data_IF_516919367909
#
_entry.id   IF_516919367909
#
_cell.length_a   1.000
_cell.length_b   1.000
_cell.length_c   1.000
_cell.angle_alpha   90.00
_cell.angle_beta   90.00
_cell.angle_gamma   90.00
#
_symmetry.space_group_name_H-M   'P 1'
#
loop_
_entity.id
_entity.type
_entity.pdbx_description
1 polymer ?
#
# COMPACT_ATOMS: atom_id res chain seq x y z
N UNK A 1 -9.55 5.19 -26.00
CA UNK A 1 -9.32 6.96 -26.08
C UNK A 1 -7.75 7.17 -26.07
N UNK A 2 -7.66 7.55 -27.33
CA UNK A 2 -6.11 8.09 -27.15
C UNK A 2 -5.68 9.12 -26.44
N UNK A 3 -4.45 8.85 -25.23
CA UNK A 3 -4.10 10.00 -24.32
C UNK A 3 -2.73 10.14 -25.72
N UNK A 4 -2.41 11.78 -25.63
CA UNK A 4 -1.31 11.99 -26.59
C UNK A 4 -0.66 12.37 -25.59
N UNK A 5 0.94 12.04 -25.31
CA UNK A 5 1.76 13.12 -24.45
C UNK A 5 3.43 13.02 -25.23
N UNK A 6 3.48 14.74 -24.94
CA UNK A 6 4.38 15.37 -25.86
C UNK A 6 5.18 15.61 -24.74
N UNK A 7 7.29 15.47 -25.36
CA UNK A 7 8.18 16.23 -24.44
C UNK A 7 8.62 17.43 -24.98
N UNK A 8 8.54 18.33 -24.67
CA UNK A 8 9.50 19.61 -24.48
C UNK A 8 10.91 19.09 -25.75
N UNK A 9 11.11 19.91 -26.79
CA UNK A 9 11.84 20.08 -27.96
C UNK A 9 13.16 20.53 -26.81
N UNK A 10 14.53 19.21 -26.88
CA UNK A 10 15.65 19.30 -26.19
C UNK A 10 16.28 20.77 -26.36
N UNK A 11 16.59 21.74 -25.16
CA UNK A 11 17.37 23.03 -25.60
C UNK A 11 19.16 22.05 -25.83
N UNK A 12 19.92 21.94 -26.33
CA UNK A 12 21.23 22.13 -26.61
C UNK A 12 21.48 20.26 -25.73
N UNK A 13 21.81 19.48 -26.77
CA UNK A 13 23.47 18.88 -26.86
C UNK A 13 24.23 18.12 -26.20
N UNK A 14 24.39 16.91 -26.30
CA UNK A 14 25.46 16.07 -26.56
C UNK A 14 25.01 14.31 -26.20
N UNK A 15 24.58 14.04 -27.46
CA UNK A 15 24.88 12.24 -27.26
C UNK A 15 26.35 11.42 -27.00
N UNK A 16 26.19 10.58 -26.60
CA UNK A 16 26.65 9.25 -26.84
C UNK A 16 25.84 8.16 -27.41
N UNK A 17 25.95 7.83 -28.19
CA UNK A 17 25.66 6.83 -29.00
C UNK A 17 25.69 5.09 -28.25
N UNK A 18 24.80 4.16 -29.03
CA UNK A 18 24.22 3.11 -28.87
C UNK A 18 24.09 2.01 -27.39
N UNK A 19 23.29 1.12 -27.81
CA UNK A 19 23.21 -0.73 -27.29
C UNK A 19 22.55 -0.45 -26.09
N UNK A 20 21.29 -1.08 -26.39
CA UNK A 20 20.69 -2.05 -25.25
C UNK A 20 20.28 -1.74 -24.14
N UNK A 21 18.69 -1.97 -23.85
CA UNK A 21 17.90 -1.77 -22.66
C UNK A 21 18.13 -0.40 -22.17
N UNK A 22 16.44 0.70 -21.80
CA UNK A 22 16.69 1.87 -21.45
C UNK A 22 16.46 1.34 -20.00
N UNK A 23 17.78 1.82 -18.97
CA UNK A 23 17.65 1.91 -17.81
C UNK A 23 16.32 2.65 -17.57
N UNK A 24 15.31 2.23 -16.88
CA UNK A 24 14.34 3.33 -16.38
C UNK A 24 14.85 4.33 -15.05
N UNK A 25 16.34 4.26 -14.35
CA UNK A 25 16.97 4.88 -13.78
C UNK A 25 16.53 6.69 -13.48
N UNK A 26 16.55 7.11 -13.99
CA UNK A 26 17.19 8.39 -14.62
C UNK A 26 16.35 9.35 -15.83
N UNK A 27 14.92 9.30 -15.46
CA UNK A 27 13.60 10.63 -16.52
C UNK A 27 13.48 11.42 -15.21
N UNK A 28 14.40 12.79 -15.88
CA UNK A 28 14.23 13.78 -14.79
C UNK A 28 13.44 14.42 -15.81
N UNK A 29 12.32 15.37 -15.12
CA UNK A 29 11.26 16.04 -15.75
C UNK A 29 10.38 16.08 -17.05
N UNK A 30 9.49 15.68 -17.28
CA UNK A 30 8.98 15.75 -18.76
C UNK A 30 7.50 17.04 -18.41
N UNK A 31 7.43 17.77 -19.70
CA UNK A 31 6.10 18.78 -19.62
C UNK A 31 5.49 18.38 -20.61
N UNK A 32 4.15 18.12 -20.43
CA UNK A 32 3.27 17.31 -21.43
C UNK A 32 2.50 19.08 -22.05
N UNK A 33 3.02 19.01 -23.40
CA UNK A 33 2.18 20.58 -24.28
C UNK A 33 2.01 19.68 -24.93
N UNK A 34 0.07 20.02 -24.81
CA UNK A 34 -0.52 19.83 -26.06
C UNK A 34 -0.19 21.48 -26.68
N UNK A 35 0.64 20.77 -28.14
CA UNK A 35 1.08 21.49 -29.54
C UNK A 35 -0.45 21.56 -29.76
N UNK A 36 -0.78 22.77 -30.24
CA UNK A 36 -1.58 23.04 -31.62
C UNK A 36 -0.60 22.30 -32.64
N UNK A 37 -1.90 22.25 -33.71
CA UNK A 37 -1.48 20.96 -34.65
C UNK A 37 -0.50 21.75 -35.70
N UNK A 38 0.10 22.46 -35.76
CA UNK A 38 0.85 23.23 -36.72
C UNK A 38 2.61 23.20 -36.15
N UNK A 39 2.86 22.51 -35.27
CA UNK A 39 4.50 22.40 -34.95
C UNK A 39 4.61 21.43 -34.83
N UNK A 40 5.18 20.63 -35.67
CA UNK A 40 6.31 19.37 -35.87
C UNK A 40 7.56 19.64 -35.38
N UNK A 41 7.75 19.87 -34.18
CA UNK A 41 9.01 19.91 -33.79
C UNK A 41 9.71 18.81 -34.10
N UNK A 42 11.07 18.58 -34.51
CA UNK A 42 11.36 17.60 -34.84
C UNK A 42 12.78 17.91 -33.72
N UNK A 43 12.66 16.80 -32.84
CA UNK A 43 13.39 15.97 -32.02
C UNK A 43 12.90 15.58 -30.09
N UNK A 44 12.02 15.65 -30.19
CA UNK A 44 11.07 15.17 -28.69
C UNK A 44 10.81 13.42 -29.04
N UNK A 45 10.95 12.71 -28.64
CA UNK A 45 10.08 11.62 -27.96
C UNK A 45 8.54 11.55 -28.02
N UNK A 46 7.70 10.90 -28.29
CA UNK A 46 6.30 10.88 -28.73
C UNK A 46 5.78 9.93 -27.43
N UNK A 47 5.03 10.33 -26.64
CA UNK A 47 4.27 9.02 -25.88
C UNK A 47 3.19 9.22 -26.20
N UNK A 48 2.34 8.12 -26.31
CA UNK A 48 1.05 8.28 -26.14
C UNK A 48 0.33 6.84 -25.26
N UNK A 49 -0.25 6.99 -24.62
CA UNK A 49 -1.34 6.28 -24.30
C UNK A 49 -2.57 5.53 -24.68
N UNK A 50 -2.70 4.55 -24.94
CA UNK A 50 -3.71 4.01 -25.57
C UNK A 50 -4.70 3.80 -24.17
N UNK A 51 -5.94 4.23 -23.84
CA UNK A 51 -6.46 4.08 -22.76
C UNK A 51 -7.94 2.77 -22.69
N UNK A 52 -7.58 1.51 -21.91
CA UNK A 52 -8.79 0.80 -21.80
C UNK A 52 -9.21 0.56 -20.79
N UNK A 53 -9.06 1.17 -19.86
CA UNK A 53 -9.74 0.95 -18.61
C UNK A 53 -9.99 2.14 -17.40
N UNK A 54 -11.27 2.46 -17.26
CA UNK A 54 -11.25 3.52 -15.97
C UNK A 54 -11.03 2.47 -14.49
N UNK A 55 -10.04 2.65 -14.11
CA UNK A 55 -10.21 1.95 -12.67
C UNK A 55 -11.14 2.84 -11.02
N UNK A 56 -10.76 4.17 -11.80
CA UNK A 56 -11.47 5.33 -10.39
C UNK A 56 -11.76 6.47 -10.96
N UNK A 57 -12.76 6.99 -10.48
CA UNK A 57 -13.15 8.37 -10.79
C UNK A 57 -13.74 9.45 -9.61
N UNK A 58 -12.83 10.09 -9.01
CA UNK A 58 -13.43 11.20 -7.86
C UNK A 58 -12.56 12.42 -8.14
N UNK A 59 -11.73 12.88 -7.78
CA UNK A 59 -10.65 14.46 -7.83
C UNK A 59 -9.83 14.29 -9.09
N UNK A 60 -9.34 13.40 -9.43
CA UNK A 60 -8.51 12.44 -10.38
C UNK A 60 -8.78 11.45 -11.13
N UNK A 61 -8.97 10.78 -12.01
CA UNK A 61 -9.23 10.12 -13.24
C UNK A 61 -8.07 9.00 -13.30
N UNK A 62 -8.77 7.73 -12.67
CA UNK A 62 -6.81 6.98 -12.96
C UNK A 62 -7.39 5.89 -13.91
N UNK A 63 -6.59 5.71 -14.96
CA UNK A 63 -6.96 4.77 -16.23
C UNK A 63 -5.87 4.04 -15.85
N UNK A 64 -5.95 2.78 -16.60
CA UNK A 64 -5.28 1.89 -17.27
C UNK A 64 -5.17 2.00 -18.69
N UNK A 65 -4.00 1.45 -19.19
CA UNK A 65 -3.59 2.26 -20.22
C UNK A 65 -2.65 1.28 -21.35
N UNK A 66 -2.16 0.88 -22.30
CA UNK A 66 -1.06 0.48 -23.20
C UNK A 66 -0.03 1.90 -23.68
N UNK A 67 0.83 1.97 -23.19
CA UNK A 67 2.13 2.94 -23.28
C UNK A 67 2.98 3.07 -24.62
N UNK A 68 2.81 3.77 -25.38
CA UNK A 68 3.75 3.72 -26.45
C UNK A 68 4.93 4.79 -26.81
N UNK A 69 5.91 4.82 -26.88
CA UNK A 69 7.04 5.97 -27.74
C UNK A 69 7.47 5.46 -29.01
N UNK A 70 7.61 6.52 -29.65
CA UNK A 70 7.59 6.93 -31.24
C UNK A 70 6.95 5.99 -31.89
N UNK A 71 5.80 5.32 -31.63
CA UNK A 71 4.76 4.40 -31.90
C UNK A 71 5.28 2.94 -31.71
N UNK A 72 6.36 2.66 -30.77
CA UNK A 72 6.05 1.26 -30.28
C UNK A 72 5.73 1.00 -29.27
N UNK A 73 5.25 -0.38 -28.73
CA UNK A 73 4.44 -0.64 -27.78
C UNK A 73 5.51 -0.62 -26.56
N UNK A 74 5.77 0.45 -25.43
CA UNK A 74 6.27 -0.23 -24.17
C UNK A 74 5.57 -1.05 -23.34
N UNK A 75 4.44 -1.26 -22.73
CA UNK A 75 3.81 -2.17 -21.66
C UNK A 75 2.66 -1.91 -21.12
N UNK A 76 1.88 -1.44 -20.06
CA UNK A 76 0.60 -1.62 -19.35
C UNK A 76 1.35 -0.65 -18.17
N UNK A 77 0.64 0.57 -18.48
CA UNK A 77 0.28 1.36 -17.59
C UNK A 77 -0.82 1.86 -16.70
N UNK A 78 -0.50 2.77 -15.81
CA UNK A 78 -1.23 3.42 -14.90
C UNK A 78 -1.57 4.99 -15.10
N UNK A 79 -2.44 5.63 -15.58
CA UNK A 79 -2.01 7.08 -15.56
C UNK A 79 -3.45 7.99 -14.64
N UNK A 80 -2.62 8.55 -13.52
CA UNK A 80 -3.54 9.57 -12.54
C UNK A 80 -3.81 10.81 -13.41
N UNK A 81 -4.83 11.36 -13.69
CA UNK A 81 -5.20 12.36 -14.49
C UNK A 81 -5.88 13.28 -13.62
N UNK A 82 -5.63 14.85 -13.63
CA UNK A 82 -6.25 15.77 -12.85
C UNK A 82 -6.57 16.68 -13.00
N UNK A 83 -7.29 17.73 -13.19
CA UNK A 83 -7.58 19.02 -13.67
C UNK A 83 -7.88 19.92 -12.72
N UNK A 84 -7.22 21.02 -13.28
CA UNK A 84 -7.39 22.18 -11.74
C UNK A 84 -6.22 22.31 -10.65
N UNK A 85 -5.63 23.78 -10.42
CA UNK A 85 -4.53 23.86 -9.97
C UNK A 85 -4.23 22.99 -8.28
N UNK A 86 -5.12 23.11 -7.61
CA UNK A 86 -5.15 22.24 -6.46
C UNK A 86 -5.15 20.88 -6.61
N UNK A 87 -5.56 20.26 -7.79
CA UNK A 87 -5.24 18.70 -8.04
C UNK A 87 -4.10 18.41 -8.77
N UNK A 88 -3.32 19.12 -9.72
CA UNK A 88 -2.31 19.29 -10.15
C UNK A 88 -1.53 19.11 -9.36
N UNK A 89 -1.08 20.13 -8.18
CA UNK A 89 -0.31 20.13 -6.92
C UNK A 89 -0.30 19.42 -6.41
N UNK A 90 -1.59 18.46 -6.15
CA UNK A 90 -0.85 17.20 -5.22
C UNK A 90 -0.68 15.61 -6.35
N UNK A 91 -0.94 15.99 -7.66
CA UNK A 91 -0.19 15.44 -8.57
C UNK A 91 1.26 15.02 -8.71
N UNK A 92 1.58 16.65 -8.59
CA UNK A 92 3.16 16.96 -8.72
C UNK A 92 3.73 16.18 -7.63
N UNK A 93 3.03 16.78 -6.30
CA UNK A 93 3.41 15.93 -4.79
C UNK A 93 3.33 14.25 -4.73
N UNK A 94 3.58 14.03 -5.72
CA UNK A 94 3.06 12.84 -5.63
C UNK A 94 4.24 12.23 -6.35
N UNK A 95 4.27 12.49 -7.62
CA UNK A 95 5.16 12.07 -8.09
C UNK A 95 6.99 12.49 -7.92
N UNK A 96 6.90 13.76 -6.89
CA UNK A 96 8.42 14.01 -6.24
C UNK A 96 8.79 12.92 -5.33
N UNK A 97 7.44 12.56 -4.39
CA UNK A 97 7.74 11.07 -3.82
C UNK A 97 8.31 10.32 -4.74
N UNK A 98 7.87 9.63 -5.66
CA UNK A 98 8.18 8.79 -6.81
C UNK A 98 9.65 8.97 -7.20
N UNK A 99 9.92 10.38 -7.43
CA UNK A 99 11.68 10.50 -7.86
C UNK A 99 12.34 10.51 -6.98
N UNK A 100 11.88 10.76 -5.47
CA UNK A 100 12.71 10.88 -4.66
C UNK A 100 12.91 9.68 -3.35
N UNK A 101 12.23 9.78 -2.57
CA UNK A 101 11.92 9.05 -1.47
C UNK A 101 11.62 7.36 -2.01
N UNK A 102 10.33 7.29 -2.53
CA UNK A 102 10.45 6.20 -3.14
C UNK A 102 10.95 5.50 -4.04
N UNK A 103 12.08 6.05 -4.56
CA UNK A 103 12.90 5.63 -5.70
C UNK A 103 13.56 4.62 -5.47
N UNK A 104 14.34 4.30 -4.31
CA UNK A 104 14.90 2.63 -4.06
C UNK A 104 13.85 1.12 -4.43
N UNK A 105 12.31 2.19 -4.00
CA UNK A 105 11.66 0.87 -3.86
C UNK A 105 10.73 0.80 -4.83
N UNK A 106 10.90 1.26 -6.09
CA UNK A 106 10.12 1.00 -7.55
C UNK A 106 10.15 -0.30 -8.14
N UNK A 107 9.55 -0.54 -8.49
CA UNK A 107 9.11 -2.08 -9.24
C UNK A 107 9.16 -3.19 -8.17
N UNK A 108 9.32 -2.85 -6.74
CA UNK A 108 9.43 -3.80 -5.73
C UNK A 108 8.13 -3.76 -4.68
N UNK A 109 8.55 -2.44 -3.89
CA UNK A 109 7.19 -2.35 -3.20
C UNK A 109 6.34 -1.33 -3.76
N UNK A 110 6.65 -0.10 -4.62
CA UNK A 110 6.08 0.43 -5.05
C UNK A 110 5.92 0.29 -6.64
N UNK A 111 4.83 0.78 -7.47
CA UNK A 111 5.00 1.09 -8.77
C UNK A 111 6.31 1.91 -9.37
N UNK A 112 7.05 1.43 -10.75
CA UNK A 112 7.87 2.05 -11.19
C UNK A 112 7.46 3.60 -11.64
N UNK A 113 7.86 4.82 -11.66
CA UNK A 113 7.61 6.06 -12.44
C UNK A 113 8.11 6.06 -13.53
N UNK A 114 7.19 6.45 -14.63
CA UNK A 114 7.59 6.40 -15.83
C UNK A 114 7.68 7.77 -16.08
N UNK A 115 6.75 9.27 -15.60
CA UNK A 115 6.70 10.47 -15.76
C UNK A 115 5.64 11.35 -15.44
N UNK A 116 5.67 12.23 -15.06
CA UNK A 116 4.79 13.79 -15.14
C UNK A 116 4.77 14.01 -16.37
N UNK A 117 3.25 14.62 -16.63
CA UNK A 117 2.75 14.97 -17.72
C UNK A 117 1.62 16.23 -17.54
N UNK A 118 2.09 17.31 -17.34
CA UNK A 118 1.94 18.61 -17.34
C UNK A 118 1.41 19.52 -18.36
N UNK A 119 0.49 19.89 -18.61
CA UNK A 119 0.30 20.68 -19.62
C UNK A 119 -1.45 21.51 -19.30
N UNK A 120 -1.96 22.28 -20.95
CA UNK A 120 -3.42 22.89 -20.71
C UNK A 120 -4.02 22.03 -21.17
N UNK A 121 -4.96 21.87 -21.14
CA UNK A 121 -6.71 20.84 -21.88
C UNK A 121 -7.58 22.15 -21.95
N UNK A 122 -8.72 21.69 -22.65
CA UNK A 122 -10.31 22.25 -22.34
C UNK A 122 -10.71 22.28 -20.93
N UNK A 123 -10.39 21.53 -20.31
CA UNK A 123 -10.11 21.48 -18.54
C UNK A 123 -9.11 22.62 -18.01
N UNK A 124 -8.38 22.96 -18.30
CA UNK A 124 -7.58 23.71 -17.93
C UNK A 124 -5.99 23.57 -17.54
N UNK A 125 -5.58 23.75 -16.56
CA UNK A 125 -4.15 23.28 -15.76
C UNK A 125 -4.43 21.65 -15.74
N UNK A 126 -3.86 20.82 -16.44
CA UNK A 126 -3.74 19.40 -16.13
C UNK A 126 -2.18 18.48 -16.08
N UNK A 127 -2.68 17.50 -14.92
CA UNK A 127 -1.59 16.42 -14.64
C UNK A 127 -2.03 15.27 -14.92
N UNK A 128 -0.71 14.45 -16.01
CA UNK A 128 -1.08 13.28 -15.99
C UNK A 128 0.39 12.60 -15.38
N UNK A 129 -0.06 11.81 -13.99
CA UNK A 129 0.85 11.15 -13.57
C UNK A 129 1.45 9.34 -14.06
N UNK A 130 2.12 8.98 -14.75
CA UNK A 130 2.25 7.76 -15.51
C UNK A 130 2.88 6.74 -14.33
N UNK A 131 2.51 5.67 -13.86
CA UNK A 131 3.29 4.33 -13.47
C UNK A 131 2.76 3.42 -13.90
N UNK A 132 3.45 2.24 -14.08
CA UNK A 132 3.68 0.80 -14.62
C UNK A 132 2.05 0.12 -14.00
N UNK A 133 1.83 -0.38 -15.09
CA UNK A 133 0.84 -1.63 -14.37
C UNK A 133 1.40 -2.51 -13.18
N UNK A 134 0.25 -2.56 -12.22
CA UNK A 134 1.31 -3.90 -11.28
C UNK A 134 0.44 -4.73 -10.83
N UNK A 135 -0.59 -4.88 -11.70
CA UNK A 135 -1.37 -6.05 -11.40
C UNK A 135 -2.93 -5.62 -11.08
N UNK A 136 -3.45 -6.44 -10.45
CA UNK A 136 -4.78 -6.25 -10.28
C UNK A 136 -4.90 -5.69 -8.59
N UNK A 137 -5.94 -4.28 -8.46
CA UNK A 137 -6.45 -4.50 -6.74
C UNK A 137 -6.67 -4.99 -6.08
N UNK A 138 -6.39 -5.33 -4.91
CA UNK A 138 -6.96 -6.30 -4.04
C UNK A 138 -8.22 -6.24 -3.54
N UNK A 139 -8.69 -7.99 -4.04
CA UNK A 139 -10.64 -8.19 -3.33
C UNK A 139 -10.92 -8.59 -2.36
N UNK A 140 -10.23 -9.37 -1.79
CA UNK A 140 -10.19 -9.99 -0.50
C UNK A 140 -9.41 -8.77 0.61
N UNK A 141 -10.16 -9.23 2.11
CA UNK A 141 -9.32 -8.42 3.05
C UNK A 141 -8.13 -8.74 3.73
N UNK A 142 -7.57 -7.87 3.87
CA UNK A 142 -5.72 -8.17 4.23
C UNK A 142 -6.08 -9.10 5.60
N UNK A 143 -7.38 -9.11 6.66
CA UNK A 143 -7.58 -9.59 7.69
C UNK A 143 -7.82 -11.08 7.25
N UNK A 144 -8.28 -11.83 6.34
CA UNK A 144 -8.59 -13.31 5.98
C UNK A 144 -7.68 -13.88 4.81
N UNK A 145 -6.78 -12.96 4.96
CA UNK A 145 -5.46 -13.21 3.49
C UNK A 145 -4.45 -14.26 4.61
N UNK A 146 -3.77 -15.32 3.97
CA UNK A 146 -2.20 -16.06 4.40
C UNK A 146 -1.55 -15.16 4.35
N UNK A 147 -1.03 -15.54 5.56
CA UNK A 147 0.20 -15.16 6.41
C UNK A 147 1.17 -14.54 5.21
N UNK A 148 1.53 -15.39 4.23
CA UNK A 148 2.89 -14.78 3.93
C UNK A 148 2.18 -13.38 2.66
N UNK A 149 1.20 -13.47 2.64
CA UNK A 149 0.52 -12.20 1.72
C UNK A 149 0.69 -10.91 2.27
N UNK A 150 0.19 -11.18 3.75
CA UNK A 150 -0.01 -10.43 5.12
C UNK A 150 1.58 -9.50 5.21
N UNK A 151 2.57 -10.67 5.46
CA UNK A 151 4.11 -10.22 5.98
C UNK A 151 4.51 -9.28 4.86
N UNK A 152 4.17 -9.69 3.23
CA UNK A 152 4.71 -9.03 2.26
C UNK A 152 4.26 -7.80 2.20
N UNK A 153 3.02 -7.85 2.49
CA UNK A 153 2.28 -6.63 2.41
C UNK A 153 2.90 -5.20 3.34
N UNK A 154 3.21 -6.13 5.36
CA UNK A 154 3.57 -5.27 5.97
C UNK A 154 5.21 -4.99 5.91
N UNK A 155 5.67 -5.75 5.42
CA UNK A 155 7.18 -5.51 4.56
C UNK A 155 7.59 -4.11 3.67
N UNK A 156 6.28 -4.18 2.49
CA UNK A 156 6.23 -3.11 2.00
C UNK A 156 6.02 -1.39 2.63
N UNK A 157 4.83 -1.56 3.90
CA UNK A 157 4.75 -0.82 4.27
C UNK A 157 5.57 -0.06 5.05
N UNK A 158 6.39 -1.01 5.74
CA UNK A 158 7.61 -0.46 6.44
C UNK A 158 9.25 -0.39 5.78
N UNK A 159 9.30 -0.64 4.46
CA UNK A 159 9.95 -0.15 3.81
C UNK A 159 9.65 1.04 3.57
N UNK A 160 8.47 1.70 2.99
CA UNK A 160 8.18 3.24 2.29
C UNK A 160 8.47 4.23 4.16
N UNK A 161 7.66 3.60 4.93
CA UNK A 161 8.65 4.36 6.36
C UNK A 161 9.32 4.72 6.23
N UNK A 162 10.34 3.06 6.22
CA UNK A 162 12.00 3.30 6.39
C UNK A 162 12.75 4.86 5.20
N UNK A 163 11.47 4.77 3.85
CA UNK A 163 12.32 5.73 3.03
C UNK A 163 11.92 7.17 3.56
N UNK A 164 11.22 7.27 4.61
CA UNK A 164 10.46 8.53 5.06
C UNK A 164 9.33 9.00 4.83
N UNK A 165 8.63 8.23 3.58
CA UNK A 165 7.28 8.20 3.63
C UNK A 165 6.34 7.60 4.89
N UNK A 166 4.86 8.27 5.01
CA UNK A 166 3.72 7.72 5.50
C UNK A 166 2.80 7.99 3.95
N UNK A 167 2.34 6.48 3.92
CA UNK A 167 0.78 6.56 3.20
C UNK A 167 -0.28 7.56 3.21
N UNK A 168 -0.29 7.76 4.21
CA UNK A 168 -2.16 8.59 4.83
C UNK A 168 -3.43 7.93 4.67
N UNK A 169 -3.28 6.97 4.00
CA UNK A 169 -4.82 6.41 3.27
C UNK A 169 -4.22 4.88 3.04
N UNK A 170 -3.18 4.41 3.82
CA UNK A 170 -3.10 2.81 3.78
C UNK A 170 -4.56 2.15 3.79
N UNK A 171 -4.50 0.80 3.00
CA UNK A 171 -6.36 0.00 3.22
C UNK A 171 -5.85 -0.75 2.20
N UNK A 172 -6.30 -2.03 1.97
CA UNK A 172 -6.74 -2.73 0.97
C UNK A 172 -6.97 -2.28 -0.58
N UNK A 173 -7.43 -0.70 -0.42
CA UNK A 173 -7.58 -0.46 -1.58
C UNK A 173 -6.32 0.20 -2.72
N UNK A 174 -5.33 0.42 -1.43
CA UNK A 174 -3.71 0.92 -1.88
C UNK A 174 -2.99 -0.33 -2.14
N UNK A 175 -3.66 -1.80 -2.28
CA UNK A 175 -2.97 -2.76 -2.31
C UNK A 175 -3.34 -3.07 -3.77
N UNK A 176 -1.91 -3.72 -4.80
CA UNK A 176 -2.58 -4.25 -6.19
C UNK A 176 -1.13 -5.74 -5.78
N UNK A 177 -1.95 -6.68 -6.18
CA UNK A 177 -1.29 -8.27 -6.09
C UNK A 177 -1.22 -8.31 -7.62
N UNK A 178 0.15 -8.55 -7.76
CA UNK A 178 0.87 -9.36 -8.99
C UNK A 178 0.47 -10.63 -9.08
N UNK A 179 0.23 -11.11 -10.47
CA UNK A 179 0.26 -12.59 -10.73
C UNK A 179 1.01 -13.54 -10.07
N UNK A 180 2.17 -13.26 -9.55
CA UNK A 180 2.68 -14.35 -8.79
C UNK A 180 2.52 -14.07 -7.39
N UNK A 181 1.56 -12.90 -7.28
CA UNK A 181 1.26 -13.13 -5.49
C UNK A 181 1.71 -11.94 -4.53
N UNK A 182 2.75 -11.57 -5.57
CA UNK A 182 3.23 -9.93 -4.71
C UNK A 182 2.73 -9.00 -4.12
N UNK A 183 2.44 -8.22 -3.71
CA UNK A 183 2.23 -7.08 -3.06
C UNK A 183 2.85 -5.83 -3.54
N UNK A 184 2.46 -4.97 -4.37
CA UNK A 184 2.54 -3.14 -4.82
C UNK A 184 1.62 -2.52 -4.00
N UNK A 185 2.29 -1.20 -3.36
CA UNK A 185 1.70 -0.47 -2.65
C UNK A 185 1.27 0.68 -3.48
N UNK A 186 0.56 1.22 -3.81
CA UNK A 186 -0.30 2.17 -4.54
C UNK A 186 -1.21 3.52 -3.84
N UNK A 187 -1.30 4.68 -4.36
CA UNK A 187 -1.99 5.25 -4.60
C UNK A 187 -1.51 6.30 -3.39
N UNK A 188 -0.63 7.07 -3.42
CA UNK A 188 0.13 8.48 -2.48
C UNK A 188 0.08 9.44 -2.70
N UNK A 189 -0.81 10.03 -3.41
CA UNK A 189 -1.99 10.61 -3.30
C UNK A 189 -2.03 11.49 -1.97
N UNK A 190 -2.47 10.83 -0.91
CA UNK A 190 -2.29 11.82 0.70
C UNK A 190 -1.29 11.71 1.37
N UNK A 191 -0.19 11.16 0.80
CA UNK A 191 1.28 10.80 1.30
C UNK A 191 2.03 11.86 1.35
N UNK A 192 2.72 11.77 2.96
CA UNK A 192 3.37 13.21 3.10
C UNK A 192 4.83 12.52 3.87
N UNK A 193 6.10 13.93 4.35
CA UNK A 193 7.21 13.19 4.63
C UNK A 193 6.64 13.00 6.19
N UNK A 194 7.81 11.78 6.52
CA UNK A 194 7.61 11.10 7.32
C UNK A 194 8.84 10.87 8.00
N UNK A 195 9.21 11.36 9.68
CA UNK A 195 10.32 10.63 10.32
C UNK A 195 9.42 9.22 11.25
N UNK A 196 9.80 7.97 10.89
CA UNK A 196 9.16 6.71 11.19
C UNK A 196 10.49 6.91 12.37
N UNK A 197 9.71 6.37 13.59
CA UNK A 197 10.05 6.20 14.89
C UNK A 197 9.61 4.45 15.71
N UNK A 198 9.47 3.41 14.51
CA UNK A 198 9.31 2.54 14.41
C UNK A 198 9.62 1.67 15.92
N UNK A 199 8.88 1.54 16.81
CA UNK A 199 10.03 1.22 18.61
C UNK A 199 9.76 -0.09 18.39
N UNK A 200 9.45 -1.12 17.35
CA UNK A 200 9.54 -2.62 17.98
C UNK A 200 9.51 -3.44 16.59
N UNK A 201 10.16 -4.47 16.57
CA UNK A 201 9.96 -5.54 15.69
C UNK A 201 8.68 -6.18 15.78
N UNK A 202 8.03 -6.24 14.36
CA UNK A 202 6.91 -6.54 14.30
C UNK A 202 6.78 -8.27 14.03
N UNK A 203 6.54 -8.82 15.12
CA UNK A 203 5.84 -10.36 14.93
C UNK A 203 4.98 -10.82 15.17
N UNK A 204 4.53 -11.40 14.26
CA UNK A 204 3.23 -11.92 14.13
C UNK A 204 2.39 -12.89 14.94
N UNK A 205 1.42 -12.84 15.63
CA UNK A 205 1.37 -13.72 16.65
C UNK A 205 1.39 -13.31 18.32
N UNK A 206 2.30 -12.44 18.36
CA UNK A 206 2.45 -11.51 19.44
C UNK A 206 1.29 -11.06 20.05
N UNK A 207 0.98 -11.15 21.55
CA UNK A 207 0.24 -10.01 22.00
C UNK A 207 -0.12 -8.62 21.36
N UNK A 208 -0.86 -8.20 20.95
CA UNK A 208 -1.19 -6.73 20.64
C UNK A 208 -0.32 -5.93 20.88
N UNK A 209 0.71 -5.78 20.83
CA UNK A 209 1.10 -4.40 21.91
C UNK A 209 0.24 -2.90 22.03
N UNK A 210 0.25 -2.25 23.16
CA UNK A 210 0.14 -0.77 23.34
C UNK A 210 0.56 -0.20 21.79
N UNK A 211 -0.07 0.89 21.27
CA UNK A 211 0.16 2.27 20.24
C UNK A 211 1.63 2.75 20.50
N UNK A 212 1.57 2.89 21.36
CA UNK A 212 2.87 4.11 22.23
C UNK A 212 3.94 2.99 21.98
N UNK A 213 4.01 1.72 22.10
CA UNK A 213 5.04 0.83 22.16
C UNK A 213 5.77 0.61 20.31
N UNK A 214 4.48 0.71 19.70
CA UNK A 214 4.66 0.45 17.84
C UNK A 214 5.50 1.75 17.54
N UNK A 215 5.17 3.06 18.32
CA UNK A 215 5.75 4.49 17.82
C UNK A 215 5.20 4.66 16.78
N UNK A 216 4.89 4.44 15.72
CA UNK A 216 4.46 4.60 14.34
C UNK A 216 2.44 4.33 14.25
N UNK A 217 1.85 5.03 13.68
CA UNK A 217 0.12 4.68 13.98
C UNK A 217 -0.49 4.76 12.68
N UNK A 218 0.30 4.45 11.49
CA UNK A 218 -0.18 3.95 10.39
C UNK A 218 0.19 2.41 10.47
N UNK A 219 1.48 2.03 10.43
CA UNK A 219 1.66 1.28 10.93
C UNK A 219 0.87 0.04 12.15
N UNK A 220 0.91 0.54 13.25
CA UNK A 220 -0.23 0.20 14.30
C UNK A 220 -1.31 -0.47 13.51
N UNK A 221 -2.44 0.41 12.60
CA UNK A 221 -3.40 0.43 12.62
C UNK A 221 -3.36 -0.83 11.16
N UNK A 222 -2.17 -0.71 10.73
CA UNK A 222 -2.25 -1.49 9.63
C UNK A 222 -1.88 -2.94 10.35
N UNK A 223 -0.78 -3.21 10.99
CA UNK A 223 -1.20 -4.30 11.77
C UNK A 223 -1.99 -5.12 12.38
N UNK A 224 -3.20 -4.20 12.71
CA UNK A 224 -4.65 -4.33 13.48
C UNK A 224 -5.58 -4.94 12.34
N UNK A 225 -5.31 -4.07 11.36
CA UNK A 225 -6.57 -4.63 9.81
C UNK A 225 -5.58 -6.05 9.35
N UNK A 226 -4.14 -6.47 9.26
CA UNK A 226 -3.98 -7.46 8.93
C UNK A 226 -3.65 -8.13 10.10
N UNK A 227 -4.21 -8.49 11.18
CA UNK A 227 -4.16 -9.16 11.80
C UNK A 227 -3.08 -10.08 12.20
N UNK A 228 -2.15 -8.95 12.67
CA UNK A 228 -0.41 -9.61 13.29
C UNK A 228 -0.01 -10.45 13.91
N UNK A 229 -0.84 -9.14 15.07
CA UNK A 229 -1.23 -9.92 16.95
C UNK A 229 -1.96 -10.59 16.82
N UNK A 230 -2.19 -11.27 17.86
CA UNK A 230 -3.01 -11.67 18.90
C UNK A 230 -3.84 -10.56 19.44
N UNK A 231 -5.34 -10.68 19.55
CA UNK A 231 -6.05 -9.43 20.55
C UNK A 231 -5.01 -9.51 21.80
N UNK A 232 -5.00 -8.38 21.91
CA UNK A 232 -4.61 -7.41 23.06
C UNK A 232 -5.18 -8.11 24.41
N UNK A 233 -6.58 -8.34 24.24
CA UNK A 233 -7.50 -8.56 25.86
C UNK A 233 -8.50 -9.70 24.75
N UNK A 234 -8.90 -10.30 25.77
CA UNK A 234 -10.25 -11.52 25.92
C UNK A 234 -11.32 -10.82 27.04
N UNK A 235 -13.02 -11.34 26.19
CA UNK A 235 -13.33 -10.74 27.54
C UNK A 235 -13.78 -12.04 28.39
N UNK A 236 -13.81 -11.45 29.77
CA UNK A 236 -14.34 -12.40 30.86
C UNK A 236 -14.64 -11.81 31.70
N UNK A 237 -16.17 -12.73 32.49
CA UNK A 237 -17.03 -11.85 33.62
C UNK A 237 -17.32 -10.59 32.84
N UNK A 238 -17.86 -9.92 31.21
CA UNK A 238 -17.91 -9.06 30.96
C UNK A 238 -16.99 -7.51 31.36
N UNK A 239 -15.74 -8.15 31.32
CA UNK A 239 -14.72 -7.02 31.53
C UNK A 239 -13.33 -7.71 30.40
N UNK A 240 -12.52 -6.82 29.60
CA UNK A 240 -11.67 -6.97 28.61
C UNK A 240 -10.57 -7.26 29.92
N UNK A 241 -10.17 -8.72 29.57
CA UNK A 241 -8.69 -9.10 30.68
C UNK A 241 -7.64 -9.32 29.51
N UNK A 242 -6.64 -9.43 29.83
CA UNK A 242 -5.08 -9.50 29.14
C UNK A 242 -5.10 -10.47 28.49
N UNK A 243 -4.92 -11.08 27.43
CA UNK A 243 -5.34 -12.04 26.51
C UNK A 243 -4.23 -13.44 27.33
N UNK A 244 -2.68 -13.05 27.45
CA UNK A 244 -1.95 -13.79 28.04
C UNK A 244 -2.76 -14.51 29.93
N UNK A 245 -3.93 -14.36 30.45
CA UNK A 245 -4.80 -15.22 31.35
C UNK A 245 -5.52 -16.31 30.59
N UNK A 246 -5.80 -15.82 29.84
CA UNK A 246 -6.44 -16.91 29.04
C UNK A 246 -5.85 -18.17 27.92
N UNK A 247 -4.40 -18.08 27.68
CA UNK A 247 -3.50 -18.36 26.90
C UNK A 247 -2.62 -19.75 28.18
N UNK A 248 -2.49 -19.50 29.55
CA UNK A 248 -2.15 -19.76 30.38
C UNK A 248 -3.20 -20.88 30.90
N UNK A 249 -4.06 -20.44 31.37
CA UNK A 249 -5.17 -21.89 31.56
C UNK A 249 -6.51 -21.15 31.84
N UNK A 250 -7.75 -21.86 32.28
CA UNK A 250 -8.85 -21.61 32.69
C UNK A 250 -8.68 -21.11 34.67
N UNK A 251 -7.83 -21.63 35.20
CA UNK A 251 -7.27 -21.20 36.11
C UNK A 251 -6.71 -20.44 36.16
N UNK A 252 -5.87 -19.73 35.26
CA UNK A 252 -5.17 -18.59 35.33
C UNK A 252 -6.44 -17.03 35.50
N UNK A 253 -7.34 -17.44 34.57
CA UNK A 253 -8.48 -16.65 34.73
C UNK A 253 -9.35 -16.33 36.07
N UNK A 254 -9.63 -17.53 36.38
CA UNK A 254 -10.28 -17.95 37.13
C UNK A 254 -9.37 -16.86 38.63
N UNK A 255 -8.40 -17.38 38.99
CA UNK A 255 -7.47 -16.89 39.76
C UNK A 255 -7.71 -14.98 39.61
N UNK A 256 -8.00 -14.21 38.84
CA UNK A 256 -8.16 -13.16 38.62
C UNK A 256 -9.69 -12.57 38.80
N UNK A 257 -10.67 -13.24 38.82
CA UNK A 257 -11.94 -13.37 39.16
C UNK A 257 -12.45 -12.18 40.00
N UNK A 258 -13.18 -10.89 40.01
CA UNK A 258 -13.23 -10.02 40.63
C UNK A 258 -13.81 -10.77 42.12
N UNK A 259 -13.59 -9.91 42.85
CA UNK A 259 -13.75 -10.35 44.90
C UNK A 259 -15.62 -10.99 45.21
N UNK A 260 -15.60 -11.86 45.30
CA UNK A 260 -17.01 -12.29 45.63
C UNK A 260 -17.94 -12.57 44.34
N UNK A 261 -17.26 -12.75 43.25
CA UNK A 261 -17.18 -13.78 41.81
C UNK A 261 -17.70 -15.39 42.62
N UNK A 262 -18.93 -15.82 42.39
CA UNK A 262 -19.32 -17.47 42.58
C UNK A 262 -18.28 -18.34 41.62
N UNK A 263 -17.63 -19.31 42.67
CA UNK A 263 -16.59 -20.15 41.62
C UNK A 263 -16.77 -21.14 40.68
N UNK A 264 -17.89 -21.43 40.45
CA UNK A 264 -18.98 -22.55 39.14
C UNK A 264 -19.03 -20.90 38.36
N UNK A 265 -19.88 -19.90 38.46
CA UNK A 265 -19.83 -19.00 37.52
C UNK A 265 -18.63 -18.40 36.94
N UNK A 266 -17.35 -18.20 37.70
CA UNK A 266 -16.12 -17.58 37.02
C UNK A 266 -15.51 -18.79 36.40
N UNK A 267 -15.50 -20.29 36.77
CA UNK A 267 -15.12 -21.43 35.95
C UNK A 267 -15.16 -21.61 34.58
N UNK A 268 -17.32 -21.60 34.88
CA UNK A 268 -17.69 -22.01 33.19
C UNK A 268 -17.33 -20.34 32.24
N UNK A 269 -17.42 -19.29 33.07
CA UNK A 269 -16.98 -17.74 31.89
C UNK A 269 -15.14 -18.28 31.56
N UNK A 270 -14.78 -18.60 32.40
CA UNK A 270 -13.27 -19.01 32.14
C UNK A 270 -13.13 -20.20 30.80
N UNK A 271 -13.58 -21.52 30.89
CA UNK A 271 -13.60 -22.13 30.04
C UNK A 271 -14.54 -21.26 28.65
N UNK A 272 -15.71 -20.42 28.28
CA UNK A 272 -16.30 -19.98 27.41
C UNK A 272 -15.16 -18.79 26.67
N UNK A 273 -14.49 -17.94 27.42
CA UNK A 273 -13.50 -17.09 26.86
C UNK A 273 -12.35 -17.73 26.42
N UNK A 274 -11.90 -19.53 26.90
CA UNK A 274 -11.12 -19.85 26.12
C UNK A 274 -11.65 -20.53 25.09
N UNK A 275 -12.67 -21.22 25.04
CA UNK A 275 -13.31 -21.51 23.50
C UNK A 275 -13.41 -20.81 22.67
N UNK A 276 -14.19 -19.20 22.77
CA UNK A 276 -13.72 -18.67 22.05
C UNK A 276 -12.53 -18.12 21.45
N UNK A 277 -11.59 -17.65 22.17
CA UNK A 277 -10.41 -17.74 22.08
C UNK A 277 -9.43 -18.81 20.70
N UNK A 278 -10.05 -20.32 20.93
CA UNK A 278 -9.82 -21.26 20.83
C UNK A 278 -10.44 -21.20 19.01
N UNK A 279 -11.59 -21.11 18.89
CA UNK A 279 -12.07 -20.57 17.81
C UNK A 279 -11.49 -19.26 16.80
N UNK A 280 -11.43 -18.09 17.61
CA UNK A 280 -10.41 -17.34 16.47
C UNK A 280 -9.24 -17.76 16.15
N UNK A 281 -8.31 -18.67 17.31
CA UNK A 281 -7.08 -19.25 16.80
C UNK A 281 -7.48 -20.14 15.56
N UNK A 282 -8.34 -21.06 15.60
CA UNK A 282 -8.94 -21.73 14.62
C UNK A 282 -9.10 -21.58 13.31
N UNK A 283 -10.17 -20.58 13.35
CA UNK A 283 -10.65 -19.67 12.41
C UNK A 283 -9.14 -19.23 11.46
N UNK A 284 -7.98 -18.80 12.37
CA UNK A 284 -6.66 -17.94 11.75
C UNK A 284 -6.03 -19.22 11.26
N UNK A 285 -5.60 -20.39 11.69
CA UNK A 285 -5.41 -21.67 10.90
C UNK A 285 -5.92 -21.92 10.08
N UNK A 286 -7.01 -21.44 9.41
CA UNK A 286 -7.61 -21.66 8.00
C UNK A 286 -7.19 -21.02 7.14
N UNK A 287 -7.18 -19.89 7.70
CA UNK A 287 -7.07 -18.50 6.09
C UNK A 287 -5.41 -19.14 6.26
N UNK A 288 -4.36 -18.93 7.40
CA UNK A 288 -2.78 -19.21 7.08
C UNK A 288 -2.55 -20.28 6.12
N UNK A 289 -3.52 -21.59 6.64
CA UNK A 289 -3.32 -22.84 6.08
C UNK A 289 -2.04 -23.45 6.24
N UNK A 290 -1.76 -22.97 8.01
CA UNK A 290 -0.74 -23.53 8.52
C UNK A 290 -1.58 -23.62 10.18
N UNK A 291 -0.76 -24.53 10.85
CA UNK A 291 -1.13 -24.07 12.39
C UNK A 291 -0.33 -22.45 13.42
N UNK A 292 -0.66 -22.29 14.20
CA UNK A 292 -0.77 -21.08 14.28
C UNK A 292 1.14 -21.42 16.04
N UNK A 293 2.10 -20.88 15.45
CA UNK A 293 2.82 -20.71 16.70
C UNK A 293 2.84 -20.60 18.16
N UNK A 294 1.51 -21.24 18.53
CA UNK A 294 1.17 -20.18 20.07
C UNK A 294 0.97 -21.68 20.78
N UNK A 295 1.19 -21.80 21.76
CA UNK A 295 1.20 -22.30 23.20
C UNK A 295 0.21 -22.60 24.01
N UNK A 296 -1.56 -23.11 23.90
CA UNK A 296 -1.99 -22.61 25.06
C UNK A 296 -1.81 -24.16 25.95
N UNK A 297 -1.70 -23.45 27.47
CA UNK A 297 -1.89 -24.39 28.13
C UNK A 297 -3.21 -24.72 28.42
N UNK A 298 -3.03 -26.41 29.28
CA UNK A 298 -4.19 -27.26 30.05
C UNK A 298 -4.48 -27.02 31.19
#
# INVERSE_FOLDING_TARGET
MALLLLTPANAAGAFPDDDGAVDFTHVDTLQAVRVRPEASSKGGAQYSVDVSHLLHEGRARVCQGTLSVDGHRQGEVVCKIGCGSQVVERIRKEADLYRGKLAPLQGRYVPTFVGLFEGETEDGETACLVLTHEGERMQQSLYISGIDLRKRVMDALVAVHQAGVRHSDFGEHSIVIRKDNTPVLVGFGGAEDHDCHLGIDIRFYQPQPHNQAVACEEVYWACVVAAVWLPATVEFLNSPVPIQWALEGSDSLVAHAPKGTDPDLARMHAELTREDLLEWIEERELYDGQPLPIKMRD
#
